data_IF_244450737451
#
_entry.id   IF_244450737451
#
_cell.length_a   1.000
_cell.length_b   1.000
_cell.length_c   1.000
_cell.angle_alpha   90.00
_cell.angle_beta   90.00
_cell.angle_gamma   90.00
#
_symmetry.space_group_name_H-M   'P 1'
#
loop_
_entity.id
_entity.type
_entity.pdbx_description
1 polymer ?
#
# COMPACT_ATOMS: atom_id res chain seq x y z
N UNK A 1 47.26 -44.73 -15.88
CA UNK A 1 46.78 -43.49 -15.37
C UNK A 1 45.65 -43.21 -16.38
N UNK A 2 44.57 -43.11 -15.75
CA UNK A 2 43.50 -42.57 -16.84
C UNK A 2 42.51 -41.57 -15.17
N UNK A 3 42.91 -40.37 -15.02
CA UNK A 3 42.07 -39.82 -14.09
C UNK A 3 40.61 -38.99 -14.75
N UNK A 4 39.29 -40.05 -14.31
CA UNK A 4 38.57 -39.37 -14.49
C UNK A 4 38.27 -37.88 -14.09
N UNK A 5 38.08 -36.83 -14.81
CA UNK A 5 37.11 -35.62 -14.47
C UNK A 5 35.95 -35.37 -14.55
N UNK A 6 35.61 -35.46 -12.69
CA UNK A 6 34.49 -35.01 -12.22
C UNK A 6 33.86 -33.64 -12.63
N UNK A 7 32.64 -33.93 -13.36
CA UNK A 7 31.55 -32.49 -14.05
C UNK A 7 31.60 -32.03 -12.33
N UNK A 8 32.25 -30.78 -11.83
CA UNK A 8 31.82 -30.18 -10.95
C UNK A 8 30.36 -29.18 -11.75
N UNK A 9 29.51 -29.98 -10.83
CA UNK A 9 28.25 -28.76 -11.04
C UNK A 9 28.31 -27.34 -10.10
N UNK A 10 28.31 -26.62 -10.97
CA UNK A 10 28.44 -25.24 -10.43
C UNK A 10 27.55 -24.59 -9.65
N UNK A 11 27.43 -24.79 -8.25
CA UNK A 11 26.41 -24.18 -7.88
C UNK A 11 26.08 -22.44 -8.07
N UNK A 12 24.44 -22.48 -8.32
CA UNK A 12 23.97 -21.02 -8.97
C UNK A 12 24.50 -19.86 -8.32
N UNK A 13 24.50 -19.73 -7.15
CA UNK A 13 24.68 -18.34 -6.16
C UNK A 13 26.11 -18.08 -5.73
N UNK A 14 27.32 -17.92 -6.58
CA UNK A 14 28.53 -17.21 -6.25
C UNK A 14 27.84 -15.23 -5.82
N UNK A 15 27.06 -15.03 -5.19
CA UNK A 15 26.77 -13.91 -4.95
C UNK A 15 25.93 -13.41 -3.77
N UNK A 16 26.84 -12.70 -2.64
CA UNK A 16 26.56 -12.34 -1.44
C UNK A 16 24.61 -11.81 -1.51
N UNK A 17 24.06 -12.75 -0.78
CA UNK A 17 22.12 -12.26 -0.64
C UNK A 17 22.13 -11.09 0.31
N UNK A 18 21.63 -9.96 -0.12
CA UNK A 18 21.28 -9.02 0.82
C UNK A 18 20.30 -8.88 1.07
N UNK A 19 19.32 -8.48 1.94
CA UNK A 19 18.16 -8.44 2.46
C UNK A 19 17.98 -7.35 3.36
N UNK A 20 17.13 -6.55 3.10
CA UNK A 20 16.67 -5.50 3.62
C UNK A 20 15.12 -5.47 4.33
N UNK A 21 15.18 -5.86 5.27
CA UNK A 21 13.93 -5.57 6.79
C UNK A 21 12.80 -4.45 6.80
N UNK A 22 11.84 -4.90 5.77
CA UNK A 22 11.03 -3.61 5.55
C UNK A 22 10.05 -3.53 6.98
N UNK A 23 9.48 -4.99 7.50
CA UNK A 23 8.94 -4.80 8.59
C UNK A 23 9.05 -6.18 9.48
N UNK A 24 8.82 -6.16 10.29
CA UNK A 24 8.95 -7.19 12.03
C UNK A 24 7.70 -7.48 12.96
N UNK A 25 6.53 -8.71 12.96
CA UNK A 25 5.54 -8.21 13.09
C UNK A 25 5.62 -9.30 14.45
N UNK A 26 5.32 -9.42 15.75
CA UNK A 26 5.46 -10.05 16.51
C UNK A 26 3.96 -10.53 16.89
N UNK A 27 3.46 -11.89 16.76
CA UNK A 27 1.85 -12.04 17.47
C UNK A 27 2.37 -13.13 18.46
N UNK A 28 1.56 -12.89 19.81
CA UNK A 28 2.01 -13.65 20.59
C UNK A 28 0.15 -14.64 20.31
N UNK A 29 -0.47 -14.25 19.39
CA UNK A 29 -1.40 -14.68 19.30
C UNK A 29 -2.20 -14.35 18.03
N UNK A 30 -2.35 -14.96 16.67
CA UNK A 30 -2.79 -14.75 15.56
C UNK A 30 -3.76 -15.88 15.19
N UNK A 31 -4.65 -15.41 14.19
CA UNK A 31 -5.98 -16.24 14.19
C UNK A 31 -5.48 -16.90 12.70
N UNK A 32 -4.67 -16.54 11.75
CA UNK A 32 -3.99 -17.11 10.72
C UNK A 32 -2.49 -17.85 10.59
N UNK A 33 -1.89 -16.95 11.37
CA UNK A 33 -0.40 -17.54 11.59
C UNK A 33 0.23 -18.75 13.15
N UNK A 34 -1.54 -18.51 13.60
CA UNK A 34 -1.02 -19.05 14.72
C UNK A 34 -0.53 -18.29 16.63
N UNK A 35 0.19 -19.42 16.98
CA UNK A 35 0.55 -18.78 18.52
C UNK A 35 1.85 -18.54 18.41
N UNK A 36 2.46 -17.20 19.13
CA UNK A 36 3.79 -16.98 18.87
C UNK A 36 4.44 -16.78 17.44
N UNK A 37 3.93 -16.48 16.88
CA UNK A 37 4.14 -16.13 15.20
C UNK A 37 5.15 -15.00 15.22
N UNK A 38 6.18 -14.88 13.84
CA UNK A 38 7.13 -13.62 13.46
C UNK A 38 6.86 -13.56 12.18
N UNK A 39 6.36 -12.81 11.54
CA UNK A 39 5.84 -12.29 10.28
C UNK A 39 6.89 -11.32 9.87
N UNK A 40 7.75 -11.62 8.55
CA UNK A 40 8.93 -10.81 8.33
C UNK A 40 8.40 -10.02 6.64
N UNK A 41 8.89 -9.19 6.83
CA UNK A 41 8.39 -8.80 5.29
C UNK A 41 9.75 -8.19 4.92
N UNK A 42 10.60 -8.57 4.21
CA UNK A 42 11.64 -8.20 3.86
C UNK A 42 11.92 -7.93 1.96
N UNK A 43 13.09 -7.37 1.34
CA UNK A 43 13.30 -7.20 -0.24
C UNK A 43 14.50 -7.74 -0.22
N UNK A 44 14.31 -8.98 -0.88
CA UNK A 44 16.19 -9.71 -1.00
C UNK A 44 16.37 -9.65 -2.34
N UNK A 45 17.90 -9.38 -2.48
CA UNK A 45 18.17 -9.26 -3.85
C UNK A 45 18.37 -10.54 -5.26
N UNK A 46 17.60 -11.78 -4.67
CA UNK A 46 17.22 -12.59 -5.58
C UNK A 46 16.77 -12.54 -6.86
N UNK A 47 16.60 -11.29 -7.13
CA UNK A 47 16.23 -10.87 -8.94
C UNK A 47 17.04 -11.07 -9.50
N UNK A 48 16.71 -11.37 -11.01
CA UNK A 48 17.02 -12.05 -12.37
C UNK A 48 17.57 -13.52 -12.47
N UNK A 49 17.12 -13.77 -13.08
CA UNK A 49 17.46 -14.94 -13.90
C UNK A 49 16.09 -15.49 -14.64
N UNK A 50 15.52 -14.50 -16.20
CA UNK A 50 14.25 -14.79 -16.67
C UNK A 50 13.45 -15.78 -17.10
N UNK A 51 13.70 -17.10 -16.29
CA UNK A 51 13.34 -18.63 -16.77
C UNK A 51 12.86 -19.43 -15.76
N UNK A 52 12.82 -18.41 -14.74
CA UNK A 52 12.73 -19.02 -13.41
C UNK A 52 11.17 -18.69 -12.60
N UNK A 53 10.53 -17.92 -13.05
CA UNK A 53 9.29 -17.22 -12.76
C UNK A 53 8.16 -18.05 -13.41
N UNK A 54 8.29 -18.51 -14.83
CA UNK A 54 7.29 -19.46 -15.41
C UNK A 54 7.29 -20.91 -14.42
N UNK A 55 8.33 -21.01 -14.06
CA UNK A 55 9.22 -22.83 -13.28
C UNK A 55 8.21 -22.67 -12.08
N UNK A 56 8.49 -21.00 -10.99
CA UNK A 56 8.09 -21.00 -9.59
C UNK A 56 6.32 -21.17 -9.92
N UNK A 57 5.68 -20.49 -10.90
CA UNK A 57 4.59 -20.81 -11.24
C UNK A 57 3.71 -21.89 -11.40
N UNK A 58 4.58 -23.06 -11.75
CA UNK A 58 4.22 -24.31 -11.72
C UNK A 58 4.33 -25.11 -10.86
N UNK A 59 5.14 -24.92 -9.87
CA UNK A 59 5.40 -25.26 -8.56
C UNK A 59 6.46 -25.83 -8.39
N UNK A 60 7.98 -24.93 -9.14
CA UNK A 60 8.95 -25.43 -8.79
C UNK A 60 9.68 -24.46 -7.60
N UNK A 61 10.08 -25.29 -7.05
CA UNK A 61 10.94 -24.74 -5.31
C UNK A 61 11.16 -23.67 -6.08
N UNK A 62 11.18 -22.90 -4.94
CA UNK A 62 12.14 -21.62 -4.84
C UNK A 62 13.36 -21.93 -4.32
N UNK A 63 14.32 -21.03 -4.56
CA UNK A 63 15.80 -20.70 -4.16
C UNK A 63 15.52 -21.79 -2.30
N UNK A 64 16.57 -22.54 -2.27
CA UNK A 64 15.67 -23.25 -1.06
C UNK A 64 16.87 -22.41 -0.08
N UNK A 65 16.93 -21.25 -0.02
CA UNK A 65 18.08 -20.12 0.75
C UNK A 65 16.85 -20.30 2.22
N UNK A 66 17.20 -20.75 3.23
CA UNK A 66 16.38 -20.81 4.75
C UNK A 66 16.78 -19.44 5.43
N UNK A 67 15.67 -18.78 5.67
CA UNK A 67 15.80 -17.65 6.98
C UNK A 67 15.82 -18.11 7.92
N UNK A 68 16.98 -17.55 8.85
CA UNK A 68 16.93 -18.33 9.98
C UNK A 68 16.85 -17.04 10.95
N UNK A 69 15.99 -17.16 12.22
CA UNK A 69 15.33 -16.26 12.88
C UNK A 69 15.82 -16.93 14.02
N UNK A 70 16.19 -15.95 15.12
CA UNK A 70 16.64 -16.45 16.82
C UNK A 70 15.60 -15.56 17.69
N UNK A 71 14.61 -15.71 18.31
CA UNK A 71 13.73 -15.60 18.89
C UNK A 71 14.35 -15.88 20.47
N UNK A 72 13.90 -14.74 21.38
CA UNK A 72 14.86 -15.19 22.61
C UNK A 72 13.81 -14.25 23.60
N UNK A 73 13.51 -15.07 24.85
CA UNK A 73 12.58 -14.25 26.23
C UNK A 73 13.86 -14.49 27.14
N UNK A 74 13.50 -13.79 28.37
CA UNK A 74 13.71 -13.54 29.61
C UNK A 74 14.61 -15.07 30.01
N UNK A 75 14.77 -16.42 29.77
CA UNK A 75 14.93 -17.15 30.60
C UNK A 75 15.48 -18.70 29.18
N UNK A 76 15.48 -18.40 27.85
CA UNK A 76 15.82 -18.68 26.82
C UNK A 76 15.57 -18.93 25.50
N UNK A 77 16.31 -19.06 24.45
CA UNK A 77 16.19 -18.73 22.97
C UNK A 77 16.17 -20.29 22.38
N UNK A 78 15.90 -19.67 20.83
CA UNK A 78 15.35 -20.58 19.92
C UNK A 78 15.68 -20.65 18.76
N UNK A 79 16.47 -21.01 17.70
CA UNK A 79 17.10 -20.85 16.62
C UNK A 79 15.81 -21.56 15.59
N UNK A 80 15.48 -21.26 14.76
CA UNK A 80 14.33 -21.17 14.03
C UNK A 80 14.71 -21.24 12.49
N UNK A 81 14.58 -22.08 11.98
CA UNK A 81 14.76 -21.58 9.96
C UNK A 81 13.22 -22.06 9.45
N UNK A 82 13.40 -21.01 8.31
CA UNK A 82 12.14 -21.10 7.85
C UNK A 82 11.98 -20.95 6.06
N UNK A 83 11.08 -21.24 5.55
CA UNK A 83 11.39 -21.02 3.84
C UNK A 83 10.22 -19.30 3.80
N UNK A 84 10.16 -18.77 2.58
CA UNK A 84 9.81 -17.37 2.07
C UNK A 84 9.04 -17.71 1.08
N UNK A 85 7.90 -16.80 1.35
CA UNK A 85 6.93 -17.05 -0.16
C UNK A 85 7.30 -15.01 -0.56
N UNK A 86 7.27 -15.52 -2.21
CA UNK A 86 7.80 -14.32 -3.47
C UNK A 86 6.28 -13.25 -2.55
N UNK A 87 6.54 -12.01 -2.78
CA UNK A 87 5.38 -11.01 -2.67
C UNK A 87 5.47 -10.19 -4.57
N UNK A 88 6.69 -10.19 -5.18
CA UNK A 88 7.01 -9.15 -6.10
C UNK A 88 6.35 -10.36 -7.76
N UNK A 89 5.44 -9.75 -8.30
CA UNK A 89 5.33 -10.87 -9.24
C UNK A 89 5.74 -10.85 -10.31
N UNK A 90 7.09 -9.48 -11.00
CA UNK A 90 7.62 -9.58 -12.24
C UNK A 90 9.32 -9.99 -11.93
N UNK A 91 10.16 -10.01 -12.64
CA UNK A 91 11.16 -10.54 -12.61
C UNK A 91 12.41 -8.88 -13.12
N UNK A 92 11.85 -8.16 -13.67
CA UNK A 92 12.54 -6.92 -13.71
C UNK A 92 13.66 -6.19 -12.54
N UNK A 93 12.92 -6.53 -11.59
CA UNK A 93 14.02 -5.99 -9.73
C UNK A 93 15.08 -7.01 -9.57
N UNK A 94 16.04 -6.64 -9.17
CA UNK A 94 17.02 -6.92 -8.71
C UNK A 94 16.84 -7.55 -7.18
N UNK A 95 16.51 -6.50 -6.53
CA UNK A 95 15.38 -6.85 -5.39
C UNK A 95 13.91 -7.18 -5.56
N UNK A 96 14.12 -8.47 -4.92
CA UNK A 96 12.09 -8.80 -4.80
C UNK A 96 11.36 -8.99 -3.44
N UNK A 97 10.38 -8.00 -3.52
CA UNK A 97 9.91 -8.54 -1.71
C UNK A 97 9.24 -9.72 -1.67
N UNK A 98 9.59 -10.87 -0.55
CA UNK A 98 9.33 -11.77 0.39
C UNK A 98 8.63 -11.61 1.50
N UNK A 99 8.03 -12.41 2.42
CA UNK A 99 7.23 -12.70 3.45
C UNK A 99 7.59 -13.76 3.49
N UNK A 100 7.96 -13.93 5.48
CA UNK A 100 8.25 -14.96 5.86
C UNK A 100 7.87 -15.41 7.15
N UNK A 101 7.12 -16.38 7.81
CA UNK A 101 6.25 -16.48 9.03
C UNK A 101 7.42 -17.96 9.59
N UNK A 102 7.56 -17.62 11.06
CA UNK A 102 7.87 -18.72 12.05
C UNK A 102 7.64 -18.91 13.31
N UNK A 103 7.52 -20.01 14.16
CA UNK A 103 6.73 -19.59 15.34
C UNK A 103 8.13 -19.68 16.27
N UNK A 104 8.09 -18.90 16.70
CA UNK A 104 9.27 -18.04 18.42
C UNK A 104 8.57 -19.12 19.72
N UNK A 105 9.17 -18.23 20.43
CA UNK A 105 9.26 -18.87 21.98
C UNK A 105 7.98 -17.87 22.30
N UNK A 106 7.12 -18.59 23.49
CA UNK A 106 6.37 -17.66 24.45
C UNK A 106 6.93 -15.97 24.72
N UNK A 107 6.35 -14.94 24.77
CA UNK A 107 7.04 -13.76 25.06
C UNK A 107 8.33 -13.64 24.91
N UNK A 108 8.54 -13.56 23.17
CA UNK A 108 9.76 -13.35 22.81
C UNK A 108 9.76 -11.57 23.07
N UNK A 109 10.98 -10.93 23.47
CA UNK A 109 11.54 -9.74 24.08
C UNK A 109 12.34 -9.28 22.56
N UNK A 110 13.05 -10.30 22.16
CA UNK A 110 14.00 -10.06 21.12
C UNK A 110 14.09 -11.08 19.95
N UNK A 111 14.22 -10.50 19.25
CA UNK A 111 14.18 -10.98 17.41
C UNK A 111 15.74 -10.86 16.94
N UNK A 112 16.06 -11.59 16.42
CA UNK A 112 17.72 -11.64 15.63
C UNK A 112 17.27 -12.08 14.32
N UNK A 113 17.95 -11.88 13.10
CA UNK A 113 18.40 -12.92 11.87
C UNK A 113 20.22 -13.11 12.33
N UNK A 114 20.28 -14.26 12.05
CA UNK A 114 21.14 -14.77 12.22
C UNK A 114 21.92 -15.52 10.92
N UNK A 115 23.25 -15.25 10.53
CA UNK A 115 23.81 -16.00 9.04
C UNK A 115 24.99 -16.19 9.49
N UNK A 116 25.36 -18.00 9.21
CA UNK A 116 27.11 -17.85 9.66
C UNK A 116 27.35 -17.77 11.04
N UNK A 117 26.55 -18.19 11.96
CA UNK A 117 26.90 -18.12 13.28
C UNK A 117 27.15 -16.05 13.61
N UNK A 118 26.75 -15.07 12.86
CA UNK A 118 26.21 -14.17 13.49
C UNK A 118 25.49 -13.43 13.32
N UNK A 119 24.74 -12.64 14.43
CA UNK A 119 23.39 -12.70 14.95
C UNK A 119 23.51 -11.13 15.12
N UNK A 120 22.15 -10.30 14.30
CA UNK A 120 21.74 -9.27 13.93
C UNK A 120 20.66 -8.97 14.91
N UNK A 121 20.42 -8.06 15.95
CA UNK A 121 18.99 -8.04 16.71
C UNK A 121 18.42 -7.11 15.93
N UNK A 122 17.39 -7.60 15.70
CA UNK A 122 16.13 -6.56 14.50
C UNK A 122 15.21 -6.00 15.47
N UNK A 123 14.52 -4.71 15.38
CA UNK A 123 13.43 -4.29 16.13
C UNK A 123 12.25 -4.99 15.57
N UNK A 124 11.12 -5.35 16.64
CA UNK A 124 10.00 -5.80 15.96
C UNK A 124 8.33 -4.66 16.33
N UNK A 125 7.35 -4.90 15.72
CA UNK A 125 6.34 -4.16 16.48
C UNK A 125 5.03 -5.48 16.82
N UNK A 126 4.05 -5.28 17.61
CA UNK A 126 3.37 -5.61 18.06
C UNK A 126 2.06 -5.57 17.57
N UNK A 127 1.24 -6.07 16.43
CA UNK A 127 0.00 -5.62 15.66
C UNK A 127 -0.92 -4.82 16.39
N UNK A 128 -2.05 -3.99 15.59
CA UNK A 128 -2.79 -3.69 16.57
C UNK A 128 -3.81 -4.62 16.76
N UNK A 129 -4.64 -4.73 18.04
CA UNK A 129 -5.80 -5.58 18.13
C UNK A 129 -7.17 -5.15 18.44
N UNK A 130 -6.78 -3.79 18.05
CA UNK A 130 -8.28 -2.74 17.92
C UNK A 130 -8.65 -3.82 17.12
N UNK A 131 -9.99 -3.63 17.16
CA UNK A 131 -11.26 -4.14 16.23
C UNK A 131 -11.63 -3.29 15.28
N UNK A 132 -11.74 -3.66 14.15
CA UNK A 132 -12.35 -2.57 13.28
C UNK A 132 -13.08 -3.46 12.13
N UNK A 133 -14.13 -3.43 11.64
CA UNK A 133 -15.13 -3.41 10.98
C UNK A 133 -14.29 -3.70 9.28
N UNK A 134 -14.23 -2.60 8.55
CA UNK A 134 -13.59 -2.74 7.87
C UNK A 134 -12.10 -1.45 7.48
N UNK A 135 -11.13 -2.43 7.00
CA UNK A 135 -9.96 -1.15 6.71
C UNK A 135 -9.61 -0.84 5.28
N UNK A 136 -9.94 0.69 4.96
CA UNK A 136 -8.95 0.96 3.71
C UNK A 136 -8.01 0.85 3.59
N UNK A 137 -6.82 0.06 3.34
CA UNK A 137 -5.69 0.58 2.94
C UNK A 137 -5.71 1.37 1.99
N UNK A 138 -5.10 2.08 1.84
CA UNK A 138 -4.43 3.58 0.37
C UNK A 138 -2.89 3.32 0.47
N UNK A 139 -2.65 3.29 -1.58
CA UNK A 139 -1.49 2.93 -1.87
C UNK A 139 -0.62 4.31 -1.08
N UNK A 140 1.00 4.01 -1.25
CA UNK A 140 1.65 4.98 -0.99
C UNK A 140 1.64 6.43 -1.46
N UNK A 141 1.75 7.07 -0.62
CA UNK A 141 1.59 9.21 -1.25
C UNK A 141 2.64 9.18 -1.86
N UNK A 142 2.91 9.47 -3.23
CA UNK A 142 3.95 9.96 -3.52
C UNK A 142 4.34 11.55 -4.34
N UNK A 143 4.93 12.28 -3.73
CA UNK A 143 4.64 14.20 -4.14
C UNK A 143 3.27 14.30 -3.96
N UNK A 144 2.55 13.58 -3.06
CA UNK A 144 0.82 14.13 -3.29
C UNK A 144 0.55 15.83 -3.13
N UNK A 145 0.04 15.87 -3.43
CA UNK A 145 -0.98 17.22 -3.69
C UNK A 145 -2.58 17.30 -3.54
N UNK A 146 -3.19 16.17 -3.51
CA UNK A 146 -4.40 15.96 -3.64
C UNK A 146 -5.13 15.90 -2.51
N UNK A 147 -4.93 17.06 -1.61
CA UNK A 147 -5.68 17.35 -0.22
C UNK A 147 -6.86 17.53 -0.38
N UNK A 148 -8.09 17.82 -1.63
CA UNK A 148 -9.34 17.22 -1.67
C UNK A 148 -10.09 16.00 -1.90
N UNK A 149 -8.77 15.19 -2.30
CA UNK A 149 -9.29 13.58 -2.36
C UNK A 149 -9.04 13.09 -1.27
N UNK A 150 -8.15 13.32 -0.41
CA UNK A 150 -7.57 13.18 0.97
C UNK A 150 -9.13 13.11 2.13
N UNK A 151 -9.67 14.35 1.59
CA UNK A 151 -10.44 14.81 2.59
C UNK A 151 -12.37 14.37 2.15
N UNK A 152 -12.20 14.02 0.64
CA UNK A 152 -13.24 13.11 0.35
C UNK A 152 -13.19 11.97 1.10
N UNK A 153 -12.29 11.43 0.96
CA UNK A 153 -11.63 10.11 1.11
C UNK A 153 -12.03 9.89 2.61
N UNK A 154 -11.40 10.42 3.35
CA UNK A 154 -11.17 10.75 5.23
C UNK A 154 -12.94 10.57 5.38
N UNK A 155 -13.76 11.91 4.78
CA UNK A 155 -15.06 11.68 5.69
C UNK A 155 -16.22 10.54 4.72
N UNK A 156 -15.92 10.24 3.62
CA UNK A 156 -17.07 9.37 3.25
C UNK A 156 -16.61 7.54 4.18
N UNK A 157 -15.21 7.29 4.10
CA UNK A 157 -15.51 6.55 4.43
C UNK A 157 -15.09 6.35 6.16
N UNK A 158 -15.47 7.70 7.03
CA UNK A 158 -15.91 7.63 8.40
C UNK A 158 -17.63 7.40 8.62
N UNK A 159 -17.87 8.20 7.59
CA UNK A 159 -19.46 7.90 7.46
C UNK A 159 -19.80 6.79 6.98
N UNK A 160 -19.42 5.70 6.67
CA UNK A 160 -19.90 4.54 5.89
C UNK A 160 -18.88 3.27 6.68
N UNK A 161 -18.35 3.49 8.07
CA UNK A 161 -18.27 3.02 9.22
C UNK A 161 -16.70 2.13 8.96
N UNK A 162 -15.89 3.04 7.60
CA UNK A 162 -14.37 2.18 7.69
C UNK A 162 -13.32 3.37 8.33
N UNK A 163 -12.26 2.12 8.43
CA UNK A 163 -10.99 3.04 8.84
C UNK A 163 -10.21 3.14 7.89
N UNK A 164 -9.72 4.82 7.34
CA UNK A 164 -8.55 4.82 6.24
C UNK A 164 -7.40 4.38 6.95
N UNK A 165 -6.15 3.97 6.35
CA UNK A 165 -5.30 3.73 6.57
C UNK A 165 -4.46 3.93 5.39
N UNK A 166 -3.79 5.11 5.93
CA UNK A 166 -2.74 5.74 3.74
C UNK A 166 -1.50 5.23 4.22
N UNK A 167 -0.27 4.69 3.47
CA UNK A 167 1.10 4.85 3.90
C UNK A 167 1.08 5.99 3.23
N UNK A 168 2.55 6.58 3.48
CA UNK A 168 3.27 7.71 3.33
C UNK A 168 4.67 7.69 2.90
N UNK A 169 4.85 8.14 1.98
CA UNK A 169 5.99 8.24 1.42
C UNK A 169 6.84 10.04 1.36
N UNK A 170 5.85 10.62 0.57
CA UNK A 170 6.20 11.92 0.21
C UNK A 170 5.00 12.38 -0.43
N UNK A 171 5.11 13.96 0.11
CA UNK A 171 3.82 15.01 0.04
C UNK A 171 4.37 16.32 -0.10
N UNK A 172 3.69 17.26 -0.67
CA UNK A 172 3.83 18.87 -0.62
C UNK A 172 3.61 18.90 1.14
N UNK A 173 4.33 20.16 1.71
CA UNK A 173 4.68 20.19 3.24
C UNK A 173 3.30 20.83 3.49
N UNK A 174 2.49 21.44 3.16
CA UNK A 174 1.02 22.10 3.71
C UNK A 174 -0.05 20.73 3.57
N UNK A 175 0.29 20.04 2.28
CA UNK A 175 -0.84 18.43 2.53
C UNK A 175 -0.20 17.65 3.52
N UNK A 176 0.69 17.56 3.79
CA UNK A 176 1.06 16.50 5.06
C UNK A 176 1.00 16.74 5.93
N UNK A 177 1.01 18.28 6.34
CA UNK A 177 0.44 18.71 7.74
C UNK A 177 -1.04 18.97 7.97
N UNK A 178 -1.84 18.71 6.83
CA UNK A 178 -3.46 18.86 6.61
C UNK A 178 -3.49 17.25 7.33
N UNK A 179 -3.09 16.35 6.54
CA UNK A 179 -2.85 14.69 6.74
C UNK A 179 -3.02 14.39 8.66
N UNK A 180 -1.59 15.08 9.46
CA UNK A 180 -1.27 14.92 10.15
C UNK A 180 -1.84 15.63 11.19
N UNK A 181 -2.83 16.59 11.13
CA UNK A 181 -3.96 17.19 11.91
C UNK A 181 -4.84 16.12 11.49
N UNK A 182 -5.49 16.08 11.11
CA UNK A 182 -6.54 14.98 10.73
C UNK A 182 -6.22 13.88 11.53
N UNK A 183 -5.50 12.86 11.73
CA UNK A 183 -5.51 11.89 12.35
C UNK A 183 -5.63 11.90 13.86
N UNK A 184 -5.47 13.35 14.19
CA UNK A 184 -6.00 13.31 15.54
C UNK A 184 -7.47 13.54 15.69
N UNK A 185 -8.49 13.54 14.61
CA UNK A 185 -9.80 14.28 14.88
C UNK A 185 -10.78 12.66 14.28
N UNK A 186 -9.89 11.73 13.00
CA UNK A 186 -10.68 10.90 12.09
C UNK A 186 -10.38 9.61 12.57
N UNK A 187 -11.22 8.94 12.38
CA UNK A 187 -10.48 7.29 12.44
C UNK A 187 -9.43 7.00 11.69
N UNK A 188 -8.68 7.59 11.38
CA UNK A 188 -7.44 7.48 10.31
C UNK A 188 -6.46 7.38 11.11
N UNK A 189 -5.19 6.85 10.20
CA UNK A 189 -3.95 6.12 10.96
C UNK A 189 -2.90 6.67 9.51
N UNK A 190 -1.71 7.23 9.42
CA UNK A 190 -0.54 7.32 8.90
C UNK A 190 0.00 6.52 9.27
N UNK A 191 0.85 5.15 8.37
CA UNK A 191 1.85 4.43 8.64
C UNK A 191 3.33 4.61 7.57
N UNK A 192 4.22 5.13 8.18
CA UNK A 192 5.60 5.21 7.45
C UNK A 192 5.67 3.90 6.32
N UNK A 193 5.75 4.37 5.72
CA UNK A 193 6.33 2.88 4.33
C UNK A 193 7.99 3.53 3.76
N UNK A 194 9.08 2.78 4.34
CA UNK A 194 10.18 2.88 4.70
C UNK A 194 11.08 3.02 2.91
N UNK A 195 11.70 3.63 2.31
CA UNK A 195 12.84 4.02 1.67
C UNK A 195 13.61 3.11 1.93
N UNK A 196 13.89 2.42 0.71
CA UNK A 196 14.86 1.34 0.18
C UNK A 196 16.86 2.17 0.28
N UNK A 197 16.34 3.04 0.62
CA UNK A 197 17.63 4.20 0.47
C UNK A 197 18.96 3.54 0.97
N UNK A 198 19.24 2.42 1.75
CA UNK A 198 20.34 1.95 2.12
C UNK A 198 20.92 0.43 1.51
N UNK A 199 19.80 -0.10 0.20
CA UNK A 199 20.53 -0.83 -0.58
C UNK A 199 21.77 -0.04 -1.44
N UNK A 200 22.80 -0.86 -1.56
CA UNK A 200 23.82 0.34 -2.04
C UNK A 200 23.44 0.69 -3.05
N UNK A 201 23.90 1.82 -4.01
CA UNK A 201 23.33 2.82 -4.84
C UNK A 201 23.24 2.23 -6.24
N UNK A 202 24.02 0.92 -6.51
CA UNK A 202 23.71 0.00 -7.66
C UNK A 202 21.96 -0.52 -7.56
N UNK A 203 21.58 -1.25 -6.59
CA UNK A 203 20.61 -1.67 -5.97
C UNK A 203 19.51 -0.46 -5.82
N UNK A 204 19.56 0.44 -5.47
CA UNK A 204 18.75 1.51 -5.40
C UNK A 204 17.33 1.57 -6.20
N UNK A 205 18.32 1.79 -7.57
CA UNK A 205 17.13 2.01 -8.95
C UNK A 205 16.26 0.30 -9.02
N UNK A 206 16.97 -0.45 -8.15
CA UNK A 206 16.24 -1.81 -8.87
C UNK A 206 15.28 -2.78 -7.65
N UNK A 207 15.03 -1.98 -7.11
CA UNK A 207 13.55 -2.38 -6.18
C UNK A 207 12.70 -2.38 -6.35
N UNK A 208 11.93 -2.96 -5.90
CA UNK A 208 10.00 -3.85 -6.63
C UNK A 208 9.31 -2.94 -5.94
N UNK A 209 9.16 -1.17 -5.65
CA UNK A 209 8.13 -0.80 -4.65
C UNK A 209 6.89 -1.11 -5.06
N UNK A 210 6.12 -1.14 -3.87
CA UNK A 210 4.45 -1.41 -3.39
C UNK A 210 4.58 -2.44 -2.23
N UNK A 211 5.66 -3.23 -2.39
CA UNK A 211 5.69 -4.52 -1.67
C UNK A 211 5.57 -3.91 0.09
N UNK A 212 5.61 -3.12 0.77
CA UNK A 212 5.90 -2.57 2.28
C UNK A 212 4.09 -2.09 2.69
N UNK A 213 3.69 -1.51 1.19
CA UNK A 213 2.30 -1.40 1.28
C UNK A 213 1.24 -2.36 1.76
N UNK A 214 1.64 -3.58 0.81
CA UNK A 214 0.34 -4.55 0.58
C UNK A 214 0.32 -5.62 1.85
N UNK A 215 2.00 -5.77 1.86
CA UNK A 215 2.21 -6.89 2.99
C UNK A 215 2.07 -6.26 4.01
N UNK A 216 2.66 -5.06 4.89
CA UNK A 216 2.05 -4.28 5.88
C UNK A 216 0.81 -4.42 6.33
N UNK A 217 -0.19 -3.77 5.56
CA UNK A 217 -1.35 -3.46 5.45
C UNK A 217 -2.20 -4.82 5.62
N UNK A 218 -1.90 -6.12 5.32
CA UNK A 218 -2.38 -7.66 5.82
C UNK A 218 -1.99 -7.56 7.12
N UNK A 219 -0.19 -7.77 7.25
CA UNK A 219 0.35 -8.18 8.32
C UNK A 219 -0.17 -7.32 9.52
N UNK A 220 -0.25 -5.93 9.78
CA UNK A 220 -0.52 -4.97 10.72
C UNK A 220 -2.16 -5.26 11.25
N UNK A 221 -2.59 -5.36 10.01
CA UNK A 221 -4.30 -5.36 10.38
C UNK A 221 -5.05 -6.20 10.35
N UNK A 222 -4.79 -7.32 9.68
CA UNK A 222 -5.53 -9.16 9.69
C UNK A 222 -5.88 -9.26 10.86
N UNK A 223 -5.21 -9.16 11.86
CA UNK A 223 -6.18 -9.74 13.33
C UNK A 223 -7.20 -8.93 13.70
N UNK A 224 -7.42 -8.23 13.31
CA UNK A 224 -8.05 -6.39 13.67
C UNK A 224 -9.10 -6.16 12.79
N UNK A 225 -9.53 -6.37 11.57
CA UNK A 225 -10.27 -6.47 10.65
C UNK A 225 -11.29 -7.15 10.04
N UNK A 226 -12.19 -7.26 10.02
CA UNK A 226 -13.04 -8.13 9.33
C UNK A 226 -13.34 -8.15 7.94
N UNK A 227 -12.96 -7.03 7.05
CA UNK A 227 -12.77 -6.80 5.39
C UNK A 227 -11.55 -5.80 5.46
N UNK A 228 -10.49 -6.07 4.74
CA UNK A 228 -9.87 -4.96 4.19
C UNK A 228 -9.58 -4.70 2.72
N UNK A 229 -9.39 -3.84 1.99
CA UNK A 229 -9.85 -3.24 0.64
C UNK A 229 -8.29 -2.63 0.39
N UNK A 230 -7.56 -2.68 -0.61
CA UNK A 230 -6.20 -1.84 -1.11
C UNK A 230 -6.57 -0.78 -2.50
N UNK A 231 -6.70 0.19 -1.98
CA UNK A 231 -7.83 1.12 -2.58
C UNK A 231 -6.43 2.17 -2.92
N UNK A 232 -6.80 3.12 -4.00
CA UNK A 232 -5.73 4.26 -4.22
C UNK A 232 -6.36 5.55 -3.40
N UNK A 233 -6.16 6.81 -3.20
CA UNK A 233 -6.40 7.98 -2.81
C UNK A 233 -7.53 8.29 -3.61
N UNK A 234 -7.94 8.02 -4.66
CA UNK A 234 -8.77 8.41 -5.84
C UNK A 234 -9.35 7.27 -5.99
N UNK A 235 -9.91 6.41 -5.52
CA UNK A 235 -10.40 5.64 -5.28
C UNK A 235 -11.55 5.63 -4.50
N UNK A 236 -13.13 5.48 -4.44
CA UNK A 236 -14.13 6.16 -3.80
C UNK A 236 -15.34 4.71 -3.53
N UNK A 237 -15.53 3.90 -2.87
CA UNK A 237 -16.57 3.12 -2.76
C UNK A 237 -17.84 3.99 -1.34
N UNK A 238 -19.14 3.66 -2.01
CA UNK A 238 -20.25 4.15 -1.43
C UNK A 238 -21.31 2.88 -1.45
N UNK A 239 -21.15 2.33 -0.42
CA UNK A 239 -22.12 0.98 -0.22
C UNK A 239 -23.62 1.34 -0.76
N UNK A 240 -23.95 0.88 -1.77
CA UNK A 240 -25.35 0.58 -2.44
C UNK A 240 -26.25 -0.54 -1.81
N UNK A 241 -25.92 -1.25 -0.99
CA UNK A 241 -27.16 -2.85 -0.81
C UNK A 241 -27.40 -2.49 0.84
N UNK A 242 -26.26 -1.83 1.29
CA UNK A 242 -26.66 -0.95 3.01
C UNK A 242 -26.31 0.10 3.53
N UNK A 243 -26.16 0.49 4.80
CA UNK A 243 -25.94 1.93 5.45
C UNK A 243 -25.26 1.43 5.46
N UNK A 244 -23.56 0.95 5.45
CA UNK A 244 -22.12 0.86 5.78
C UNK A 244 -21.86 -0.18 4.91
N UNK A 245 -20.50 -0.17 4.49
CA UNK A 245 -19.67 -1.01 3.85
C UNK A 245 -19.12 -2.28 4.45
N UNK A 246 -19.32 -2.27 5.55
CA UNK A 246 -19.56 -4.09 6.41
C UNK A 246 -20.61 -4.71 6.35
N UNK A 247 -22.01 -4.16 6.00
CA UNK A 247 -23.47 -4.39 5.98
C UNK A 247 -23.66 -5.01 4.24
N UNK A 248 -23.04 -4.41 3.64
CA UNK A 248 -22.95 -5.10 2.32
C UNK A 248 -22.07 -6.09 2.05
N UNK A 249 -20.84 -5.88 2.73
CA UNK A 249 -19.63 -7.09 2.28
C UNK A 249 -20.22 -8.52 2.56
N UNK A 250 -21.27 -7.85 3.64
CA UNK A 250 -21.38 -9.18 4.63
C UNK A 250 -22.92 -10.06 3.66
N UNK A 251 -23.60 -9.18 2.79
CA UNK A 251 -24.35 -9.59 2.29
C UNK A 251 -24.15 -10.17 1.00
N UNK A 252 -23.34 -9.38 0.80
CA UNK A 252 -22.40 -10.03 -0.78
C UNK A 252 -21.93 -11.33 -0.42
N UNK A 253 -21.42 -11.56 0.92
CA UNK A 253 -20.51 -12.87 1.43
C UNK A 253 -21.63 -14.23 1.82
N UNK A 254 -23.05 -13.66 2.22
CA UNK A 254 -23.84 -14.39 2.71
C UNK A 254 -24.33 -15.63 1.85
N UNK A 255 -24.22 -16.52 2.72
CA UNK A 255 -24.57 -17.83 1.89
C UNK A 255 -23.13 -18.48 1.39
N UNK A 256 -22.65 -17.70 0.79
CA UNK A 256 -20.89 -17.72 0.22
C UNK A 256 -19.72 -18.63 1.09
N UNK A 257 -19.52 -19.47 1.73
CA UNK A 257 -18.55 -20.13 2.49
C UNK A 257 -17.16 -20.07 1.73
N UNK A 258 -17.36 -20.54 0.64
CA UNK A 258 -15.98 -20.47 -0.42
C UNK A 258 -15.62 -19.25 -0.90
N UNK A 259 -16.49 -17.89 -0.76
CA UNK A 259 -15.80 -16.45 -1.12
C UNK A 259 -14.67 -16.28 -0.66
N UNK A 260 -13.51 -15.88 -0.53
CA UNK A 260 -12.26 -15.69 -0.04
C UNK A 260 -12.16 -13.38 -0.66
N UNK A 261 -12.27 -13.45 -1.49
CA UNK A 261 -12.04 -11.73 -1.96
C UNK A 261 -13.46 -11.70 -3.18
N UNK A 262 -13.99 -10.44 -2.92
CA UNK A 262 -14.85 -9.78 -4.05
C UNK A 262 -14.03 -8.70 -4.50
N UNK A 263 -14.52 -8.74 -5.92
CA UNK A 263 -14.04 -7.46 -6.88
C UNK A 263 -14.66 -6.92 -7.54
N UNK A 264 -14.70 -5.38 -7.10
CA UNK A 264 -15.45 -4.48 -7.39
C UNK A 264 -15.02 -3.63 -8.29
N UNK A 265 -15.72 -3.92 -9.61
CA UNK A 265 -15.31 -2.93 -10.99
C UNK A 265 -15.48 -1.40 -10.75
N UNK A 266 -13.86 -0.79 -11.80
CA UNK A 266 -13.24 0.42 -11.32
C UNK A 266 -13.89 1.75 -12.54
N UNK A 267 -14.90 2.47 -12.56
CA UNK A 267 -15.39 3.09 -13.52
C UNK A 267 -14.09 4.99 -12.94
N UNK A 268 -13.82 5.06 -14.17
CA UNK A 268 -13.21 6.41 -14.71
C UNK A 268 -14.29 7.19 -14.44
N UNK A 269 -13.68 8.48 -13.72
CA UNK A 269 -14.64 10.03 -13.60
C UNK A 269 -13.86 11.12 -13.89
N UNK A 270 -14.43 12.29 -14.29
CA UNK A 270 -14.27 13.23 -14.21
C UNK A 270 -14.90 13.76 -13.19
N UNK A 271 -14.11 14.46 -11.70
CA UNK A 271 -14.58 15.68 -10.76
C UNK A 271 -13.70 17.22 -11.19
N UNK A 272 -14.73 18.11 -11.19
CA UNK A 272 -14.77 19.36 -10.72
C UNK A 272 -14.38 19.52 -9.42
N UNK A 273 -13.79 20.07 -8.97
CA UNK A 273 -13.85 21.02 -7.63
C UNK A 273 -13.22 22.21 -7.31
N UNK A 274 -13.74 23.30 -6.29
CA UNK A 274 -13.48 24.48 -6.51
C UNK A 274 -12.15 24.45 -5.70
N UNK A 275 -11.90 26.09 -5.68
CA UNK A 275 -10.90 26.31 -4.87
C UNK A 275 -10.82 26.17 -3.26
N UNK A 276 -9.73 26.16 -2.74
CA UNK A 276 -10.15 25.95 -0.91
C UNK A 276 -11.03 26.62 0.06
N UNK A 277 -11.60 27.42 -0.67
CA UNK A 277 -12.75 28.35 -0.14
C UNK A 277 -14.01 28.02 -0.35
N UNK A 278 -14.13 27.92 -1.61
CA UNK A 278 -15.54 26.71 -1.72
C UNK A 278 -15.40 25.04 -1.99
N UNK A 279 -14.30 24.67 -1.32
CA UNK A 279 -14.24 23.07 -1.63
C UNK A 279 -15.38 22.55 -0.46
N UNK A 280 -16.30 21.97 -1.09
CA UNK A 280 -17.37 20.98 -0.79
C UNK A 280 -17.21 19.44 -1.29
N UNK A 281 -17.53 19.00 -0.88
CA UNK A 281 -17.74 17.25 -1.03
C UNK A 281 -18.90 16.81 -1.69
N UNK A 282 -19.78 17.50 -1.54
CA UNK A 282 -21.31 17.37 -2.21
C UNK A 282 -21.33 17.56 -3.88
N UNK A 283 -20.44 19.13 -3.51
CA UNK A 283 -20.62 19.65 -5.20
C UNK A 283 -19.52 18.77 -5.70
N UNK A 284 -18.44 18.43 -5.65
CA UNK A 284 -17.18 17.45 -6.09
C UNK A 284 -18.13 15.87 -6.72
N UNK A 285 -19.09 15.59 -5.96
CA UNK A 285 -19.55 14.30 -5.87
C UNK A 285 -20.95 14.45 -6.96
N UNK A 286 -21.57 15.98 -6.88
CA UNK A 286 -22.59 16.08 -8.25
C UNK A 286 -21.97 16.69 -9.70
N UNK A 287 -20.75 16.56 -9.56
CA UNK A 287 -20.42 17.14 -10.04
C UNK A 287 -19.22 16.42 -11.14
N UNK A 288 -19.10 14.83 -10.71
CA UNK A 288 -19.24 13.67 -11.62
C UNK A 288 -19.79 13.25 -12.81
N UNK A 289 -18.52 13.33 -14.19
CA UNK A 289 -18.82 12.88 -15.28
C UNK A 289 -18.19 11.62 -15.83
N UNK A 290 -18.98 11.04 -16.04
CA UNK A 290 -18.27 9.51 -16.73
C UNK A 290 -17.81 9.55 -17.85
N UNK A 291 -16.41 9.12 -18.08
CA UNK A 291 -15.16 9.47 -19.03
C UNK A 291 -15.64 7.68 -19.87
N UNK A 292 -16.85 7.01 -19.34
CA UNK A 292 -16.94 5.61 -20.11
C UNK A 292 -15.94 4.76 -20.13
N UNK A 293 -14.81 5.02 -19.68
CA UNK A 293 -13.78 3.95 -19.38
C UNK A 293 -13.60 3.42 -17.86
N UNK A 294 -13.73 1.29 -18.13
CA UNK A 294 -13.16 0.99 -16.92
C UNK A 294 -11.78 0.82 -16.99
N UNK A 295 -11.16 0.43 -15.51
CA UNK A 295 -9.85 0.28 -15.37
C UNK A 295 -10.31 -1.31 -14.90
N UNK A 296 -8.99 -1.91 -14.21
CA UNK A 296 -8.82 -3.12 -13.55
C UNK A 296 -9.31 -3.04 -12.27
N UNK A 297 -10.57 -3.34 -11.73
CA UNK A 297 -11.26 -3.51 -10.02
C UNK A 297 -10.54 -3.71 -9.22
N UNK A 298 -10.57 -3.51 -8.34
CA UNK A 298 -10.21 -3.80 -6.82
C UNK A 298 -10.30 -4.73 -5.84
N UNK A 299 -10.19 -5.00 -4.81
CA UNK A 299 -10.54 -6.20 -4.25
C UNK A 299 -10.86 -5.93 -2.87
N UNK A 300 -11.84 -6.60 -2.32
CA UNK A 300 -12.49 -6.51 -0.61
C UNK A 300 -11.71 -8.00 -0.68
N UNK A 301 -11.07 -8.20 0.76
CA UNK A 301 -10.46 -9.39 1.00
C UNK A 301 -11.01 -9.52 2.54
N UNK A 302 -11.34 -11.01 2.70
CA UNK A 302 -12.28 -11.73 4.01
C UNK A 302 -10.73 -11.92 4.52
N UNK A 303 -9.57 -11.53 5.38
CA UNK A 303 -8.60 -11.73 5.93
C UNK A 303 -8.45 -13.13 6.89
N UNK A 304 -9.56 -13.13 7.03
CA UNK A 304 -9.73 -14.88 7.80
C UNK A 304 -9.71 -15.70 6.74
N UNK A 305 -10.33 -15.79 5.70
CA UNK A 305 -9.91 -17.04 4.48
C UNK A 305 -9.05 -16.44 3.87
N UNK A 306 -8.27 -15.52 3.42
CA UNK A 306 -6.92 -15.48 2.57
C UNK A 306 -6.05 -14.82 3.31
N UNK A 307 -4.57 -15.56 3.33
CA UNK A 307 -3.58 -14.49 3.48
C UNK A 307 -3.14 -13.99 2.75
N UNK A 308 -2.88 -12.52 2.12
CA UNK A 308 -2.58 -12.39 0.86
C UNK A 308 -1.82 -11.22 0.75
N UNK A 309 -0.93 -10.73 0.06
CA UNK A 309 0.41 -9.87 0.45
C UNK A 309 0.77 -8.75 -0.77
N UNK A 310 -0.31 -8.76 -1.92
CA UNK A 310 -0.67 -8.24 -2.98
C UNK A 310 -1.55 -7.27 -3.61
N UNK A 311 -1.12 -5.80 -4.35
CA UNK A 311 -2.06 -4.91 -4.25
C UNK A 311 -3.19 -5.46 -5.37
N UNK A 312 -2.90 -6.32 -6.50
CA UNK A 312 -4.05 -6.27 -7.43
C UNK A 312 -5.14 -7.92 -7.13
N UNK A 313 -5.51 -8.58 -7.87
CA UNK A 313 -6.08 -9.69 -7.51
C UNK A 313 -5.23 -11.01 -7.50
N UNK A 314 -5.05 -11.73 -6.44
CA UNK A 314 -4.41 -12.56 -5.94
C UNK A 314 -4.04 -14.19 -7.25
N UNK A 315 -2.97 -14.34 -7.63
CA UNK A 315 -2.40 -15.17 -8.77
C UNK A 315 -3.07 -16.71 -8.62
N UNK A 316 -2.53 -17.08 -7.41
CA UNK A 316 -2.99 -18.42 -6.70
C UNK A 316 -4.36 -18.31 -5.67
N UNK A 317 -5.57 -18.57 -6.01
CA UNK A 317 -6.17 -19.42 -4.92
C UNK A 317 -6.24 -20.51 -3.87
N UNK A 318 -5.98 -20.51 -3.20
CA UNK A 318 -5.99 -21.68 -2.15
C UNK A 318 -7.55 -22.57 -2.61
N UNK A 319 -6.79 -24.39 -2.70
CA UNK A 319 -8.15 -25.00 -3.62
C UNK A 319 -9.71 -24.65 -2.19
N UNK A 320 -10.57 -24.98 -2.82
CA UNK A 320 -11.59 -24.61 -2.52
C UNK A 320 -12.12 -22.95 -1.97
N UNK A 321 -11.26 -22.40 -2.24
CA UNK A 321 -11.64 -21.24 -2.25
C UNK A 321 -12.14 -20.07 -3.52
N UNK A 322 -12.63 -19.58 -3.86
CA UNK A 322 -13.06 -18.69 -5.18
C UNK A 322 -12.98 -16.80 -4.85
N UNK A 323 -13.12 -16.42 -6.01
CA UNK A 323 -13.11 -15.55 -5.83
C UNK A 323 -14.66 -14.74 -6.56
N UNK A 324 -15.32 -13.44 -6.60
CA UNK A 324 -16.52 -12.99 -6.72
C UNK A 324 -16.46 -11.41 -7.58
N UNK A 325 -17.23 -11.75 -8.61
CA UNK A 325 -17.19 -10.53 -9.05
C UNK A 325 -18.48 -9.49 -8.64
N UNK A 326 -17.97 -8.48 -8.38
CA UNK A 326 -19.56 -7.87 -7.61
C UNK A 326 -19.87 -6.91 -8.88
N UNK A 327 -20.95 -7.02 -9.43
CA UNK A 327 -22.15 -6.33 -10.55
C UNK A 327 -23.18 -5.25 -9.91
N UNK A 328 -23.48 -5.53 -8.67
CA UNK A 328 -24.71 -4.55 -7.94
C UNK A 328 -23.78 -3.41 -7.59
N UNK A 329 -22.36 -2.91 -7.99
CA UNK A 329 -22.00 -1.36 -7.45
C UNK A 329 -20.39 -1.41 -7.71
N UNK A 330 -19.70 -0.35 -8.11
CA UNK A 330 -18.46 0.09 -8.83
C UNK A 330 -17.84 0.94 -7.75
N UNK A 331 -16.42 1.36 -8.03
CA UNK A 331 -15.57 1.98 -7.23
C UNK A 331 -15.33 3.59 -8.43
N UNK A 332 -15.77 4.82 -7.94
CA UNK A 332 -16.33 5.88 -8.26
C UNK A 332 -14.16 6.33 -8.53
N UNK A 333 -13.70 5.68 -9.83
CA UNK A 333 -12.38 6.57 -9.36
C UNK A 333 -12.29 7.95 -10.04
N UNK A 334 -11.88 8.51 -9.43
CA UNK A 334 -11.05 10.21 -9.74
C UNK A 334 -10.22 10.10 -10.85
N UNK A 335 -10.21 10.43 -11.97
CA UNK A 335 -9.18 9.95 -12.70
C UNK A 335 -8.66 11.12 -13.09
N UNK A 336 -9.65 11.85 -13.46
CA UNK A 336 -9.29 13.59 -13.63
C UNK A 336 -10.04 14.56 -12.48
N UNK A 337 -9.11 15.33 -12.25
CA UNK A 337 -9.76 16.54 -11.23
C UNK A 337 -9.50 17.75 -11.64
N UNK A 338 -10.44 19.02 -12.08
CA UNK A 338 -10.18 19.80 -12.86
C UNK A 338 -10.94 21.36 -11.79
N UNK A 339 -9.92 21.87 -11.88
CA UNK A 339 -10.15 22.93 -10.35
C UNK A 339 -10.55 24.38 -11.60
N UNK A 340 -11.56 24.69 -10.66
CA UNK A 340 -12.84 26.06 -11.15
C UNK A 340 -12.90 26.97 -10.27
N UNK A 341 -12.95 28.20 -10.90
CA UNK A 341 -13.38 28.97 -10.04
C UNK A 341 -14.64 29.09 -9.67
N UNK A 342 -15.36 29.68 -8.34
CA UNK A 342 -16.55 29.52 -8.35
C UNK A 342 -17.34 30.22 -8.69
N UNK A 343 -17.00 31.34 -9.29
CA UNK A 343 -17.78 32.19 -10.77
C UNK A 343 -17.99 31.69 -12.04
N UNK A 344 -16.60 31.22 -12.44
CA UNK A 344 -17.50 30.20 -13.84
C UNK A 344 -18.32 29.11 -13.41
N UNK A 345 -18.31 28.36 -12.70
CA UNK A 345 -18.99 27.46 -11.77
C UNK A 345 -20.55 27.46 -11.53
N UNK A 346 -20.85 28.19 -11.19
CA UNK A 346 -22.19 28.49 -10.59
C UNK A 346 -23.23 28.72 -11.81
N UNK A 347 -22.39 29.00 -13.36
CA UNK A 347 -22.88 29.29 -14.38
C UNK A 347 -23.42 27.64 -15.13
N UNK A 348 -22.12 26.94 -14.11
CA UNK A 348 -22.36 25.47 -15.09
C UNK A 348 -23.27 24.56 -14.14
N UNK A 349 -23.34 24.88 -12.91
CA UNK A 349 -23.73 23.80 -11.75
C UNK A 349 -25.93 24.26 -12.36
N UNK A 350 -25.81 25.20 -12.44
CA UNK A 350 -27.89 25.49 -13.08
C UNK A 350 -28.46 24.61 -14.11
N UNK A 351 -27.32 23.42 -14.54
CA UNK A 351 -27.51 22.74 -15.70
C UNK A 351 -27.49 21.04 -14.87
N UNK A 352 -27.37 20.86 -14.01
CA UNK A 352 -27.02 19.40 -13.56
C UNK A 352 -28.25 18.99 -12.53
N UNK A 353 -29.27 19.09 -12.70
CA UNK A 353 -30.33 18.10 -12.48
C UNK A 353 -29.96 16.96 -12.38
N UNK A 354 -30.14 16.20 -11.02
CA UNK A 354 -29.49 14.69 -10.81
C UNK A 354 -31.84 14.53 -10.51
N UNK A 355 -32.16 14.41 -11.57
CA UNK A 355 -32.76 13.93 -11.20
C UNK A 355 -33.44 12.12 -10.90
N UNK A 356 -34.04 11.77 -10.15
CA UNK A 356 -35.21 10.72 -9.78
C UNK A 356 -34.46 9.22 -9.37
N UNK A 357 -34.43 8.94 -8.30
CA UNK A 357 -35.70 7.75 -7.81
C UNK A 357 -34.62 6.96 -6.54
N UNK A 358 -33.58 7.29 -6.13
CA UNK A 358 -32.65 6.70 -4.60
C UNK A 358 -32.43 7.82 -4.12
N UNK A 359 -32.95 8.74 -3.98
CA UNK A 359 -32.58 9.88 -3.72
C UNK A 359 -31.82 10.91 -2.30
N UNK A 360 -32.89 10.56 -1.30
CA UNK A 360 -33.18 10.93 -0.23
C UNK A 360 -31.95 10.63 0.69
N UNK A 361 -31.70 9.00 0.75
CA UNK A 361 -30.84 8.58 1.97
C UNK A 361 -29.01 9.15 1.24
N UNK A 362 -28.77 9.00 0.13
CA UNK A 362 -27.29 10.05 -0.36
C UNK A 362 -27.55 11.61 0.13
N UNK A 363 -28.69 12.24 -0.33
CA UNK A 363 -28.56 13.84 0.35
C UNK A 363 -28.45 13.61 2.08
N UNK A 364 -29.00 12.93 2.47
CA UNK A 364 -29.16 12.85 3.81
C UNK A 364 -27.19 12.46 4.40
N UNK A 365 -26.93 11.37 3.51
CA UNK A 365 -25.11 11.10 3.94
C UNK A 365 -24.46 12.70 3.86
N UNK A 366 -24.76 12.79 2.27
CA UNK A 366 -23.73 13.45 2.02
C UNK A 366 -23.89 15.40 2.72
N UNK A 367 -25.37 15.59 3.53
CA UNK A 367 -25.37 16.37 4.37
C UNK A 367 -24.37 16.09 5.59
N UNK A 368 -24.91 14.89 5.82
CA UNK A 368 -24.01 14.80 7.58
C UNK A 368 -22.28 14.59 6.86
N UNK A 369 -21.50 14.29 5.82
CA UNK A 369 -20.34 14.75 5.76
C UNK A 369 -20.60 16.03 5.54
N UNK A 370 -20.87 16.65 4.56
CA UNK A 370 -20.60 17.96 4.43
C UNK A 370 -20.73 19.22 6.11
N UNK A 371 -20.91 18.99 7.20
CA UNK A 371 -21.55 19.56 7.89
C UNK A 371 -20.37 18.73 8.94
N UNK A 372 -19.97 17.42 8.99
CA UNK A 372 -18.83 16.97 9.74
C UNK A 372 -17.57 17.89 8.87
N UNK A 373 -17.22 18.08 7.62
CA UNK A 373 -16.21 18.67 7.33
C UNK A 373 -16.59 20.15 7.36
N UNK A 374 -17.68 20.87 7.56
CA UNK A 374 -17.46 22.56 7.91
C UNK A 374 -17.30 22.48 9.36
N UNK A 375 -17.54 21.31 10.07
CA UNK A 375 -16.98 21.18 11.22
C UNK A 375 -15.52 21.17 11.64
N UNK A 376 -15.09 20.63 10.83
CA UNK A 376 -13.21 19.89 10.59
C UNK A 376 -12.68 21.63 10.45
N UNK A 377 -13.29 21.89 9.38
CA UNK A 377 -12.53 22.82 8.96
C UNK A 377 -12.19 24.19 9.69
N UNK A 378 -13.73 24.36 10.58
CA UNK A 378 -13.36 25.54 11.84
C UNK A 378 -12.38 25.65 12.22
N UNK A 379 -11.79 24.13 12.79
CA UNK A 379 -10.76 24.02 13.71
C UNK A 379 -9.89 25.19 13.60
N UNK A 380 -9.20 25.73 14.82
CA UNK A 380 -8.27 27.19 14.14
C UNK A 380 -6.65 26.63 13.54
N UNK A 381 -6.23 25.32 13.70
CA UNK A 381 -4.93 24.58 13.44
C UNK A 381 -5.08 23.84 11.93
N UNK A 382 -6.22 23.47 11.52
CA UNK A 382 -6.95 23.04 10.24
C UNK A 382 -6.76 24.30 9.30
N UNK A 383 -7.57 25.18 9.98
CA UNK A 383 -8.18 26.69 9.31
C UNK A 383 -6.74 27.49 8.80
N UNK A 384 -5.71 27.63 9.55
CA UNK A 384 -4.31 28.18 9.61
C UNK A 384 -3.81 27.14 8.04
N UNK A 385 -3.89 25.69 8.23
CA UNK A 385 -3.26 25.12 7.25
C UNK A 385 -3.86 25.13 5.87
N UNK A 386 -5.40 25.36 5.79
CA UNK A 386 -5.72 25.43 4.82
C UNK A 386 -5.28 26.42 3.76
N UNK A 387 -5.14 27.97 4.15
CA UNK A 387 -4.15 28.97 3.98
C UNK A 387 -3.65 28.62 3.00
N UNK A 388 -2.88 27.79 3.46
CA UNK A 388 -1.16 27.24 2.99
C UNK A 388 -0.87 26.36 1.81
N UNK A 389 -2.51 25.25 1.58
CA UNK A 389 -2.45 23.99 0.71
C UNK A 389 -2.28 24.99 -0.67
N UNK A 390 -1.51 23.96 -1.90
CA UNK A 390 -1.50 24.24 -2.86
C UNK A 390 -3.03 24.75 -3.89
N UNK A 391 -2.88 25.53 -4.84
CA UNK A 391 -4.29 25.79 -5.38
C UNK A 391 -4.45 25.50 -6.84
N UNK A 392 -3.22 24.85 -7.04
CA UNK A 392 -3.04 24.31 -8.35
C UNK A 392 -2.00 22.88 -8.09
N UNK A 393 -1.98 22.02 -9.02
CA UNK A 393 -0.90 20.62 -8.72
C UNK A 393 0.53 21.14 -9.35
N UNK A 394 1.23 21.76 -8.76
CA UNK A 394 2.72 21.99 -9.25
C UNK A 394 3.56 20.14 -9.53
N UNK A 395 3.18 19.08 -9.16
CA UNK A 395 4.13 18.09 -9.08
C UNK A 395 2.60 16.95 -10.14
N UNK A 396 1.73 17.11 -9.51
CA UNK A 396 0.29 15.89 -9.94
C UNK A 396 0.40 15.35 -11.37
N UNK A 397 0.37 16.20 -11.91
CA UNK A 397 0.84 15.83 -13.57
C UNK A 397 1.92 15.06 -14.09
N UNK A 398 3.03 15.71 -13.36
CA UNK A 398 4.04 14.89 -14.09
C UNK A 398 4.44 13.70 -13.35
N UNK A 399 3.84 13.87 -11.72
CA UNK A 399 3.87 12.42 -11.08
C UNK A 399 3.24 11.05 -12.05
N UNK A 400 1.61 11.41 -12.36
CA UNK A 400 0.86 10.71 -13.20
C UNK A 400 0.93 10.17 -14.11
N UNK A 401 2.03 11.57 -15.27
CA UNK A 401 2.52 11.02 -16.53
C UNK A 401 3.57 9.82 -16.44
N UNK A 402 4.86 10.10 -15.39
CA UNK A 402 5.67 9.21 -15.25
C UNK A 402 5.20 7.44 -14.57
N UNK A 403 4.19 7.83 -13.75
CA UNK A 403 3.74 6.36 -13.49
C UNK A 403 3.12 5.50 -14.69
N UNK A 404 2.03 6.18 -15.40
CA UNK A 404 1.64 5.88 -16.95
C UNK A 404 3.15 5.30 -17.46
N UNK A 405 3.54 6.57 -17.85
CA UNK A 405 5.21 5.71 -19.24
C UNK A 405 6.16 4.91 -17.96
N UNK A 406 5.99 4.45 -16.93
CA UNK A 406 7.07 3.81 -16.05
C UNK A 406 6.99 2.32 -15.74
N UNK A 407 5.42 2.47 -14.98
CA UNK A 407 4.81 1.75 -14.42
C UNK A 407 3.80 0.87 -14.59
N UNK A 408 2.85 1.67 -15.16
CA UNK A 408 1.54 0.86 -15.48
C UNK A 408 1.46 0.85 -17.31
N UNK A 409 2.36 1.17 -18.45
CA UNK A 409 2.89 0.67 -19.19
C UNK A 409 3.72 -0.74 -19.52
N UNK A 410 4.37 -0.43 -18.57
CA UNK A 410 5.17 -1.89 -18.06
C UNK A 410 4.19 -3.11 -17.42
N UNK A 411 3.42 -2.66 -16.72
CA UNK A 411 2.39 -3.89 -16.15
C UNK A 411 1.03 -4.39 -17.04
N UNK A 412 0.56 -3.51 -17.83
CA UNK A 412 -0.26 -3.26 -18.90
C UNK A 412 0.10 -4.09 -20.17
N UNK A 413 1.19 -4.12 -20.33
CA UNK A 413 1.51 -4.84 -22.16
C UNK A 413 1.70 -6.24 -21.41
N UNK A 414 1.27 -7.24 -22.04
CA UNK A 414 0.90 -8.66 -22.56
C UNK A 414 2.15 -9.08 -22.59
N UNK A 415 3.38 -8.46 -23.16
CA UNK A 415 4.93 -8.54 -23.73
C UNK A 415 5.60 -8.52 -22.30
N UNK A 416 5.61 -9.12 -21.19
CA UNK A 416 6.79 -9.86 -20.45
C UNK A 416 8.05 -9.69 -20.93
N UNK A 417 8.27 -9.95 -22.60
CA UNK A 417 9.34 -10.51 -22.96
C UNK A 417 9.86 -8.44 -23.74
N UNK A 418 9.55 -7.94 -23.39
CA UNK A 418 10.08 -6.57 -24.61
C UNK A 418 10.30 -5.52 -23.69
N UNK A 419 10.52 -5.18 -22.53
CA UNK A 419 11.30 -4.13 -21.55
C UNK A 419 12.43 -4.26 -21.11
N UNK A 420 13.60 -3.92 -21.52
CA UNK A 420 15.26 -3.55 -20.69
C UNK A 420 15.32 -3.56 -19.60
N UNK A 421 16.06 -3.89 -18.67
CA UNK A 421 16.35 -4.60 -17.30
C UNK A 421 16.02 -3.50 -16.33
N UNK A 422 14.86 -2.58 -16.28
CA UNK A 422 14.59 -1.50 -15.24
C UNK A 422 13.32 -1.79 -14.36
N UNK A 423 13.74 -1.65 -13.39
CA UNK A 423 12.72 -2.08 -11.81
C UNK A 423 11.28 -0.82 -12.40
N UNK A 424 10.38 -1.01 -12.56
CA UNK A 424 9.30 -0.08 -12.35
C UNK A 424 9.12 0.41 -11.27
N UNK A 425 8.80 1.65 -11.35
CA UNK A 425 8.48 2.46 -9.78
C UNK A 425 8.95 3.88 -9.83
N UNK A 426 7.86 4.66 -8.98
CA UNK A 426 8.01 6.20 -9.03
C UNK A 426 9.41 6.66 -8.74
N UNK A 427 10.57 5.46 -8.31
CA UNK A 427 12.11 5.91 -8.00
C UNK A 427 12.74 6.83 -9.26
N UNK A 428 12.14 6.19 -10.73
CA UNK A 428 12.61 6.66 -12.03
C UNK A 428 11.92 8.32 -12.62
N UNK A 429 11.41 8.54 -11.49
CA UNK A 429 10.78 10.27 -11.78
C UNK A 429 11.42 10.71 -11.36
N UNK A 430 11.97 11.67 -12.27
CA UNK A 430 12.70 12.85 -11.72
C UNK A 430 11.52 14.20 -12.55
N UNK A 431 11.55 15.35 -11.84
CA UNK A 431 10.89 16.37 -12.00
C UNK A 431 11.71 17.98 -11.17
N UNK A 432 11.31 18.61 -12.56
CA UNK A 432 12.03 20.19 -11.37
C UNK A 432 11.35 20.42 -10.52
N UNK A 433 12.46 20.85 -9.27
CA UNK A 433 12.07 21.48 -8.29
C UNK A 433 11.06 22.95 -8.21
N UNK A 434 10.47 22.55 -7.41
CA UNK A 434 9.65 23.94 -7.17
C UNK A 434 10.05 25.32 -6.43
N UNK A 435 10.92 26.44 -6.45
CA UNK A 435 12.04 26.98 -5.43
C UNK A 435 10.99 27.74 -4.40
N UNK A 436 9.85 27.51 -4.58
CA UNK A 436 8.28 28.07 -3.15
C UNK A 436 7.91 26.70 -2.36
N UNK A 437 7.88 25.66 -3.01
CA UNK A 437 7.38 23.90 -2.90
C UNK A 437 8.30 23.22 -2.21
N UNK A 438 7.77 23.05 -0.59
CA UNK A 438 8.73 21.58 0.24
C UNK A 438 8.20 20.91 0.18
N UNK A 439 8.69 19.48 -0.19
CA UNK A 439 7.70 18.01 -0.02
C UNK A 439 8.66 17.32 1.68
N UNK A 440 7.43 17.24 2.09
CA UNK A 440 7.90 16.41 3.20
C UNK A 440 7.83 14.78 3.07
N UNK A 441 9.06 14.38 3.45
CA UNK A 441 9.45 12.61 2.86
C UNK A 441 9.40 11.75 4.39
N UNK A 442 8.94 10.43 4.37
CA UNK A 442 9.68 9.78 5.26
C UNK A 442 10.76 9.57 5.44
N UNK A 443 12.09 9.37 5.75
CA UNK A 443 13.55 9.00 6.48
C UNK A 443 13.87 8.03 7.76
N UNK A 444 14.50 7.19 8.14
CA UNK A 444 15.05 6.50 8.60
C UNK A 444 16.65 6.84 8.76
N UNK A 445 16.73 6.14 10.47
CA UNK A 445 18.19 5.47 10.56
C UNK A 445 18.86 4.30 9.97
N UNK A 446 19.09 4.24 9.22
CA UNK A 446 20.10 3.28 8.91
C UNK A 446 20.84 2.33 8.84
N UNK A 447 21.00 0.94 9.93
CA UNK A 447 21.99 0.25 10.59
C UNK A 447 23.10 -0.16 9.16
N UNK A 448 24.41 0.13 9.06
CA UNK A 448 25.30 -0.30 8.08
C UNK A 448 25.83 -1.75 9.08
N UNK A 449 25.78 -2.63 7.73
CA UNK A 449 26.29 -4.37 8.43
C UNK A 449 27.49 -4.99 7.63
N UNK A 450 28.32 -5.30 8.26
CA UNK A 450 29.54 -5.52 7.48
C UNK A 450 28.93 -7.18 6.47
N UNK A 451 29.33 -7.03 5.71
CA UNK A 451 28.99 -8.07 4.48
C UNK A 451 28.90 -9.71 5.32
N UNK A 452 27.89 -10.40 5.60
CA UNK A 452 27.94 -12.00 5.73
C UNK A 452 27.44 -12.67 4.78
N UNK A 453 27.57 -13.97 4.94
CA UNK A 453 27.27 -15.11 3.73
C UNK A 453 26.36 -15.99 4.98
N UNK A 454 25.34 -16.93 4.65
CA UNK A 454 24.90 -16.60 2.70
C UNK A 454 23.89 -14.86 2.97
N UNK A 455 23.42 -14.31 3.43
CA UNK A 455 22.54 -13.52 4.05
C UNK A 455 23.24 -12.33 4.72
N UNK A 456 23.03 -11.10 3.96
CA UNK A 456 23.51 -9.97 4.58
C UNK A 456 22.12 -9.55 5.26
N UNK A 457 22.22 -9.34 6.59
CA UNK A 457 20.64 -8.36 6.71
C UNK A 457 21.09 -6.80 7.05
N UNK A 458 19.69 -6.29 6.43
CA UNK A 458 19.83 -4.81 6.78
C UNK A 458 18.44 -4.27 6.98
N UNK A 459 18.56 -3.08 8.01
CA UNK A 459 17.22 -2.59 8.63
C UNK A 459 17.53 -1.38 8.99
N UNK A 460 16.03 -0.74 9.39
CA UNK A 460 16.00 0.58 9.51
C UNK A 460 15.85 1.08 10.60
N UNK A 461 15.76 2.39 12.05
CA UNK A 461 15.27 2.39 12.91
C UNK A 461 15.22 3.80 13.14
N UNK A 462 14.25 4.95 14.37
CA UNK A 462 14.02 5.88 13.85
C UNK A 462 13.33 6.61 12.64
N UNK A 463 12.72 5.98 12.62
CA UNK A 463 11.41 6.67 11.45
C UNK A 463 11.07 7.73 11.83
N UNK A 464 11.31 9.07 10.89
CA UNK A 464 11.41 10.08 11.34
C UNK A 464 10.78 11.17 9.61
N UNK A 465 10.12 12.62 9.72
CA UNK A 465 9.85 13.19 8.45
C UNK A 465 11.16 14.23 8.38
N UNK A 466 11.11 14.65 7.10
CA UNK A 466 12.41 15.47 6.99
C UNK A 466 11.77 16.21 5.56
N UNK A 467 12.19 17.55 5.49
CA UNK A 467 11.36 18.23 4.52
C UNK A 467 12.55 18.68 3.76
N UNK A 468 14.01 18.81 3.69
CA UNK A 468 15.59 19.33 3.46
C UNK A 468 16.01 19.31 1.77
N UNK A 469 15.15 18.34 1.48
CA UNK A 469 15.70 17.54 0.19
C UNK A 469 14.98 18.17 -0.60
N UNK A 470 13.66 18.77 -0.84
CA UNK A 470 12.79 19.19 -1.99
C UNK A 470 11.93 18.02 -2.64
N UNK A 471 10.87 18.16 -3.70
CA UNK A 471 10.01 17.29 -4.03
C UNK A 471 10.74 15.92 -4.80
N UNK A 472 10.96 15.13 -4.26
CA UNK A 472 11.48 14.09 -4.77
C UNK A 472 10.31 12.22 -4.70
N UNK A 473 10.03 12.01 -6.10
CA UNK A 473 9.62 10.70 -6.11
C UNK A 473 10.17 9.14 -5.66
N UNK A 474 11.17 10.00 -4.96
CA UNK A 474 12.48 8.71 -4.40
C UNK A 474 12.22 9.20 -2.72
#
# INVERSE_FOLDING_TARGET
>A
MIFLYSRSTTDPLKRPIKAFILSAYYYPYSKSLGKDALALVMSINLGKRKGSYQRLQVGDLMDTTEISVLGRNKSSGVLVRTNYERITLHENCQMISIFATVQLLPNTIKVSMESNGVVTEIPFKIPSYKKRDVVVCISPLYVSEQWQNFLLSAHIYKQFGAHLHVYFISAVASFFQLMHEYEKHVNYTDELCLRTDCIPSELHNNAAMGSCYVSTCNSLIQESAKFITLFDLNDILIPTLAPTLVEEFQILMSGQSHVSYMIYPRQNYEATVYNKTGFSIQSMMNSLVDKNTRQTGRIVINPHKLNYTYINRPLCIPNGLRSMDVTSNFITHLDSVVWENKETAMASLESFNLDNSTDNMYKVFFGDIEEDLKRMLKKQQIAEILGTLPNFYYFYDLVNKCFEEKYYRFINQDTINSVKNDCPGPQMCGFYQHPRIECVHVNATHIFMEPIEPITYYYATEHHYTADIGCYAQ
#
